data_IF_342347716925
#
_entry.id   IF_342347716925
#
_cell.length_a   1.000
_cell.length_b   1.000
_cell.length_c   1.000
_cell.angle_alpha   90.00
_cell.angle_beta   90.00
_cell.angle_gamma   90.00
#
_symmetry.space_group_name_H-M   'P 1'
#
loop_
_entity.id
_entity.type
_entity.pdbx_description
1 polymer ?
#
# COMPACT_ATOMS: atom_id res chain seq x y z
N UNK A 1 15.90 -22.54 17.88
CA UNK A 1 15.28 -21.10 16.46
C UNK A 1 15.56 -20.09 16.65
N UNK A 2 16.03 -19.49 16.25
CA UNK A 2 16.28 -18.02 16.53
C UNK A 2 14.57 -17.57 15.62
N UNK A 3 14.01 -16.87 16.31
CA UNK A 3 12.40 -16.49 15.68
C UNK A 3 12.47 -15.96 14.25
N UNK A 4 11.97 -15.70 13.40
CA UNK A 4 11.89 -14.81 12.24
C UNK A 4 11.37 -13.59 13.11
N UNK A 5 11.84 -12.43 13.99
CA UNK A 5 10.56 -11.41 14.45
C UNK A 5 10.62 -10.43 13.50
N UNK A 6 9.56 -10.08 12.87
CA UNK A 6 9.59 -8.76 12.05
C UNK A 6 9.10 -7.47 13.31
N UNK A 7 8.58 -6.73 13.19
CA UNK A 7 9.01 -5.38 13.78
C UNK A 7 7.59 -4.77 14.08
N UNK A 8 6.37 -5.79 13.92
CA UNK A 8 4.74 -5.65 13.92
C UNK A 8 4.23 -4.36 15.10
N UNK A 9 4.89 -4.95 16.19
CA UNK A 9 4.82 -4.41 17.52
C UNK A 9 4.78 -2.81 17.08
N UNK A 10 6.18 -2.25 16.72
CA UNK A 10 6.25 -0.88 16.48
C UNK A 10 5.24 0.17 15.38
N UNK A 11 4.69 -0.89 14.79
CA UNK A 11 3.48 -0.54 13.93
C UNK A 11 2.41 -0.67 14.21
N UNK A 12 1.91 -0.86 15.12
CA UNK A 12 0.98 -0.35 16.29
C UNK A 12 1.37 0.29 16.77
N UNK A 13 2.04 1.33 17.96
CA UNK A 13 2.47 1.97 18.27
C UNK A 13 2.16 3.36 17.45
N UNK A 14 1.52 3.29 15.63
CA UNK A 14 1.62 4.33 15.24
C UNK A 14 0.05 4.07 15.00
N UNK A 15 -1.02 3.92 15.68
CA UNK A 15 -2.53 3.46 15.73
C UNK A 15 -3.20 4.55 16.24
N UNK A 16 -4.27 5.42 15.67
CA UNK A 16 -4.48 6.50 16.35
C UNK A 16 -5.18 6.55 17.78
N UNK A 17 -5.38 4.84 18.51
CA UNK A 17 -5.57 4.67 19.37
C UNK A 17 -4.63 3.86 20.24
N UNK A 18 -3.35 3.99 20.06
CA UNK A 18 -2.70 3.34 20.69
C UNK A 18 -1.11 3.93 22.03
N UNK A 19 -2.29 5.25 22.09
CA UNK A 19 -1.74 6.35 23.61
C UNK A 19 -1.82 5.40 24.72
N UNK A 20 -1.14 4.59 25.50
CA UNK A 20 -0.88 4.13 26.72
C UNK A 20 -1.41 2.65 26.61
N UNK A 21 -1.86 1.97 25.52
CA UNK A 21 -2.34 0.63 25.62
C UNK A 21 -1.06 -0.17 26.03
N UNK A 22 -0.68 -0.64 27.09
CA UNK A 22 0.38 -1.80 27.29
C UNK A 22 -0.51 -2.91 27.14
N UNK A 23 -0.20 -3.89 26.06
CA UNK A 23 -0.36 -5.06 25.76
C UNK A 23 0.00 -6.05 27.04
N UNK A 24 -0.92 -6.10 27.99
CA UNK A 24 -0.82 -7.33 28.79
C UNK A 24 -0.28 -8.77 28.63
N UNK A 25 0.80 -9.21 28.65
CA UNK A 25 0.91 -10.35 28.41
C UNK A 25 0.03 -11.85 29.13
N UNK A 26 0.30 -11.48 30.45
CA UNK A 26 -1.18 -12.17 31.52
C UNK A 26 -2.47 -12.06 31.22
N UNK A 27 -3.11 -11.88 29.81
CA UNK A 27 -4.38 -12.10 29.37
C UNK A 27 -4.85 -13.19 29.95
N UNK A 28 -5.20 -13.43 31.13
CA UNK A 28 -6.12 -14.59 31.54
C UNK A 28 -7.03 -14.91 30.83
N UNK A 29 -6.70 -16.43 30.22
CA UNK A 29 -7.88 -17.52 29.68
C UNK A 29 -9.02 -17.45 30.58
N UNK A 30 -9.44 -16.17 31.57
CA UNK A 30 -10.74 -16.30 31.88
C UNK A 30 -11.78 -16.15 31.38
N UNK A 31 -12.69 -17.29 31.36
CA UNK A 31 -13.78 -17.91 30.34
C UNK A 31 -15.00 -16.92 30.55
N UNK A 32 -14.59 -15.50 29.77
CA UNK A 32 -15.57 -14.78 28.75
C UNK A 32 -16.48 -15.56 27.82
N UNK A 33 -17.53 -15.59 28.60
CA UNK A 33 -18.97 -17.05 28.58
C UNK A 33 -19.04 -16.11 26.73
N UNK A 34 -18.14 -16.71 25.71
CA UNK A 34 -18.83 -16.81 24.31
C UNK A 34 -19.67 -18.41 24.38
N UNK A 35 -20.87 -18.00 24.47
CA UNK A 35 -21.50 -19.45 24.09
C UNK A 35 -21.33 -20.05 23.05
N UNK A 36 -21.08 -22.04 23.10
CA UNK A 36 -20.89 -22.59 21.96
C UNK A 36 -22.19 -22.10 20.59
N UNK A 37 -23.09 -21.22 21.46
CA UNK A 37 -23.93 -21.10 19.83
C UNK A 37 -22.91 -19.71 19.17
N UNK A 38 -22.55 -18.73 19.89
CA UNK A 38 -21.84 -17.55 19.49
C UNK A 38 -20.24 -18.13 18.80
N UNK A 39 -19.83 -19.02 19.24
CA UNK A 39 -18.26 -19.89 18.53
C UNK A 39 -19.32 -20.70 17.15
N UNK A 40 -20.13 -20.92 16.98
CA UNK A 40 -20.64 -21.49 15.69
C UNK A 40 -21.25 -20.80 15.04
N UNK A 41 -21.60 -19.94 15.42
CA UNK A 41 -22.26 -18.60 14.46
C UNK A 41 -21.03 -17.97 14.24
N UNK A 42 -19.75 -17.23 14.64
CA UNK A 42 -19.08 -16.71 14.00
C UNK A 42 -18.03 -18.19 12.87
N UNK A 43 -17.96 -19.31 13.15
CA UNK A 43 -17.22 -19.95 12.19
C UNK A 43 -17.92 -20.32 11.52
N UNK A 44 -19.40 -20.64 11.00
CA UNK A 44 -20.48 -20.19 10.14
C UNK A 44 -20.06 -19.49 8.99
N UNK A 45 -19.94 -17.84 9.84
CA UNK A 45 -20.32 -16.85 8.59
C UNK A 45 -18.57 -16.55 8.19
N UNK A 46 -17.64 -17.13 8.97
CA UNK A 46 -16.21 -17.48 8.55
C UNK A 46 -15.74 -18.27 7.56
N UNK A 47 -16.44 -19.23 7.46
CA UNK A 47 -16.91 -20.26 6.48
C UNK A 47 -18.03 -20.31 5.72
N UNK A 48 -18.58 -19.34 5.43
CA UNK A 48 -18.94 -19.17 4.37
C UNK A 48 -19.19 -17.73 3.70
N UNK A 49 -18.91 -16.91 4.17
CA UNK A 49 -18.76 -15.26 3.69
C UNK A 49 -17.83 -14.76 3.79
N UNK A 50 -16.57 -15.49 4.16
CA UNK A 50 -15.00 -14.95 4.75
C UNK A 50 -14.44 -15.87 3.93
N UNK A 51 -14.88 -16.61 2.81
CA UNK A 51 -13.72 -17.71 2.70
C UNK A 51 -13.12 -17.19 1.12
N UNK A 52 -12.04 -17.50 1.46
CA UNK A 52 -11.18 -17.11 0.06
C UNK A 52 -12.25 -17.50 -1.45
N UNK A 53 -12.44 -16.43 -1.65
CA UNK A 53 -12.94 -16.38 -2.81
C UNK A 53 -13.02 -17.10 -4.64
N UNK A 54 -11.78 -17.82 -4.33
CA UNK A 54 -11.07 -18.35 -5.46
C UNK A 54 -11.64 -19.78 -5.99
N UNK A 55 -12.87 -19.46 -6.68
CA UNK A 55 -13.24 -20.54 -7.69
C UNK A 55 -12.46 -20.92 -9.23
N UNK A 56 -12.52 -22.16 -9.86
CA UNK A 56 -11.99 -22.11 -11.23
C UNK A 56 -11.94 -21.18 -11.63
N UNK A 57 -13.17 -19.88 -12.22
CA UNK A 57 -12.91 -18.53 -12.91
C UNK A 57 -12.15 -17.49 -12.11
N UNK A 58 -11.91 -17.43 -10.78
CA UNK A 58 -11.72 -16.35 -10.37
C UNK A 58 -10.07 -16.93 -10.52
N UNK A 59 -9.39 -17.74 -10.35
CA UNK A 59 -8.35 -18.81 -10.79
C UNK A 59 -7.54 -18.27 -11.99
N UNK A 60 -8.66 -18.48 -12.67
CA UNK A 60 -8.99 -17.96 -14.43
C UNK A 60 -8.13 -16.50 -14.57
N UNK A 61 -9.09 -15.59 -14.15
CA UNK A 61 -9.01 -14.24 -13.89
C UNK A 61 -7.18 -14.03 -13.27
N UNK A 62 -7.44 -14.45 -12.13
CA UNK A 62 -6.21 -14.10 -11.80
C UNK A 62 -4.88 -14.30 -12.03
N UNK A 63 -4.83 -15.70 -13.17
CA UNK A 63 -3.65 -15.87 -14.40
C UNK A 63 -3.63 -14.93 -15.59
N UNK A 64 -4.71 -14.97 -15.81
CA UNK A 64 -4.77 -14.02 -16.70
C UNK A 64 -4.35 -12.66 -16.45
N UNK A 65 -4.59 -12.37 -15.19
CA UNK A 65 -4.68 -10.71 -14.63
C UNK A 65 -2.82 -11.08 -14.76
N UNK A 66 -2.32 -12.09 -13.87
CA UNK A 66 -0.46 -11.73 -13.76
C UNK A 66 -0.39 -12.16 -14.96
N UNK A 67 -0.47 -12.89 -15.94
CA UNK A 67 0.40 -12.64 -17.30
C UNK A 67 0.09 -11.21 -18.26
N UNK A 68 -1.16 -10.34 -17.87
CA UNK A 68 -1.26 -9.35 -18.56
C UNK A 68 0.05 -8.52 -17.88
N UNK A 69 0.25 -8.29 -16.51
CA UNK A 69 1.29 -7.46 -15.95
C UNK A 69 2.90 -7.82 -16.16
N UNK A 70 2.75 -9.25 -16.46
CA UNK A 70 4.26 -9.87 -16.67
C UNK A 70 4.38 -9.32 -18.15
N UNK A 71 3.24 -9.30 -19.31
CA UNK A 71 3.64 -8.75 -20.58
C UNK A 71 3.82 -7.53 -20.39
N UNK A 72 3.40 -6.26 -19.92
CA UNK A 72 3.57 -5.12 -19.27
C UNK A 72 4.65 -4.81 -19.01
N UNK A 73 5.31 -5.61 -17.97
CA UNK A 73 6.62 -5.39 -17.18
C UNK A 73 7.82 -5.80 -18.53
N UNK A 74 7.58 -6.68 -19.07
CA UNK A 74 8.85 -6.82 -20.03
C UNK A 74 8.82 -6.25 -21.03
N UNK A 75 7.44 -5.49 -21.97
CA UNK A 75 7.41 -4.41 -22.68
C UNK A 75 8.35 -3.17 -22.22
N UNK A 76 8.09 -2.93 -20.90
CA UNK A 76 8.37 -1.55 -20.22
C UNK A 76 10.26 -2.07 -20.33
N UNK A 77 10.41 -3.24 -20.21
CA UNK A 77 12.04 -3.88 -19.66
C UNK A 77 13.12 -3.30 -20.94
N UNK A 78 11.74 -3.92 -22.40
CA UNK A 78 12.67 -4.13 -23.40
C UNK A 78 12.21 -2.15 -24.12
N UNK A 79 11.91 -1.92 -23.93
CA UNK A 79 11.53 -0.43 -24.21
C UNK A 79 11.70 0.66 -23.64
N UNK A 80 12.37 0.15 -22.65
CA UNK A 80 12.37 1.58 -21.54
C UNK A 80 13.80 1.33 -20.99
N UNK A 81 14.92 1.90 -20.97
CA UNK A 81 15.93 2.07 -20.40
C UNK A 81 16.04 2.02 -18.50
N UNK A 82 15.04 2.68 -18.46
CA UNK A 82 14.25 3.12 -17.02
C UNK A 82 14.33 2.15 -16.41
N UNK A 83 13.46 0.90 -17.27
CA UNK A 83 12.58 0.07 -16.69
C UNK A 83 13.92 -1.37 -17.01
N UNK A 84 14.57 -1.00 -17.11
CA UNK A 84 15.72 -2.51 -17.38
C UNK A 84 16.06 -2.92 -16.39
N UNK A 85 15.95 -3.95 -16.21
CA UNK A 85 15.90 -5.17 -14.84
C UNK A 85 14.95 -5.07 -13.84
N UNK A 86 13.96 -4.39 -14.34
CA UNK A 86 12.53 -4.35 -13.41
C UNK A 86 12.15 -5.43 -13.09
N UNK A 87 11.40 -5.77 -11.75
CA UNK A 87 10.90 -6.87 -11.48
C UNK A 87 9.58 -6.78 -11.33
N UNK A 88 8.53 -7.68 -11.73
CA UNK A 88 7.30 -7.55 -11.13
C UNK A 88 7.21 -8.26 -9.85
N UNK A 89 6.32 -7.45 -8.76
CA UNK A 89 5.65 -8.36 -7.55
C UNK A 89 4.04 -8.26 -7.69
N UNK A 90 3.68 -9.46 -7.45
CA UNK A 90 2.34 -9.80 -6.68
C UNK A 90 1.84 -9.85 -5.48
N UNK A 91 1.45 -8.52 -5.23
CA UNK A 91 0.96 -8.48 -3.64
C UNK A 91 -0.18 -8.12 -3.27
N UNK A 92 -0.53 -7.83 -2.37
CA UNK A 92 -1.65 -7.64 -1.63
C UNK A 92 -2.30 -8.71 -1.53
N UNK A 93 -4.30 -8.41 -1.20
CA UNK A 93 -4.87 -9.73 -0.26
C UNK A 93 -5.38 -10.97 -1.43
N UNK A 94 -5.14 -10.78 -2.72
CA UNK A 94 -5.19 -11.73 -3.41
C UNK A 94 -4.67 -12.46 -3.76
N UNK A 95 -3.03 -11.99 -3.87
CA UNK A 95 -1.69 -13.12 -4.08
C UNK A 95 -1.48 -13.32 -2.13
N UNK A 96 -2.18 -13.26 -1.41
CA UNK A 96 -1.78 -13.50 -0.06
C UNK A 96 -2.54 -14.44 0.38
N UNK A 97 -3.95 -15.06 -0.23
CA UNK A 97 -5.03 -15.57 -0.09
C UNK A 97 -5.82 -14.86 0.98
N UNK A 98 -6.09 -13.78 1.14
CA UNK A 98 -6.88 -13.05 2.09
C UNK A 98 -7.72 -12.01 1.52
N UNK A 99 -7.80 -12.37 0.25
CA UNK A 99 -9.33 -11.87 0.02
C UNK A 99 -10.69 -12.26 -0.01
N UNK A 100 -11.39 -11.28 0.18
CA UNK A 100 -13.28 -11.87 0.74
C UNK A 100 -13.97 -11.57 -0.63
N UNK A 101 -15.09 -11.99 -0.56
CA UNK A 101 -16.50 -11.48 -1.07
C UNK A 101 -15.95 -11.82 -2.52
N UNK A 102 -15.33 -10.92 -3.39
CA UNK A 102 -15.02 -11.25 -5.24
C UNK A 102 -14.07 -11.11 -5.20
N UNK A 103 -12.99 -11.89 -6.93
CA UNK A 103 -12.07 -11.73 -7.28
C UNK A 103 -12.08 -10.50 -7.90
N UNK A 104 -11.86 -8.75 -7.20
CA UNK A 104 -11.95 -7.77 -7.84
C UNK A 104 -11.19 -7.06 -8.11
N UNK A 105 -9.93 -7.64 -7.54
CA UNK A 105 -8.95 -6.77 -7.07
C UNK A 105 -7.42 -6.87 -7.21
N UNK A 106 -6.64 -6.56 -8.30
CA UNK A 106 -5.78 -7.02 -7.93
C UNK A 106 -4.12 -6.06 -7.46
N UNK A 107 -3.36 -6.31 -6.95
CA UNK A 107 -2.49 -4.94 -6.27
C UNK A 107 -1.00 -5.75 -6.66
N UNK A 108 -0.29 -5.07 -7.77
CA UNK A 108 0.72 -5.06 -8.04
C UNK A 108 2.14 -4.06 -7.38
N UNK A 109 3.21 -4.37 -7.66
CA UNK A 109 4.06 -3.67 -7.95
C UNK A 109 5.46 -3.56 -8.94
N UNK A 110 5.74 -2.82 -9.76
CA UNK A 110 6.92 -2.54 -10.40
C UNK A 110 7.79 -1.74 -9.63
N UNK A 111 9.03 -2.77 -10.20
CA UNK A 111 10.38 -2.35 -9.74
C UNK A 111 10.97 -1.28 -10.81
N UNK A 112 11.47 -0.11 -10.12
CA UNK A 112 12.51 0.77 -11.31
C UNK A 112 13.94 0.63 -10.59
N UNK A 113 14.50 0.02 -11.16
CA UNK A 113 15.62 -0.14 -10.24
C UNK A 113 16.75 1.20 -10.29
N UNK A 114 16.26 1.73 -11.31
CA UNK A 114 17.53 2.56 -11.91
C UNK A 114 17.35 4.18 -10.97
N UNK A 115 16.04 4.23 -10.32
CA UNK A 115 15.69 5.50 -8.86
C UNK A 115 16.88 4.99 -8.04
N UNK A 116 16.97 3.86 -7.72
CA UNK A 116 18.06 3.77 -6.56
C UNK A 116 19.16 3.90 -6.60
N UNK A 117 20.25 4.34 -8.19
CA UNK A 117 20.89 4.26 -8.58
C UNK A 117 21.73 6.07 -8.40
N UNK A 118 20.17 6.60 -8.83
CA UNK A 118 20.32 8.18 -9.57
C UNK A 118 19.63 8.98 -8.35
N UNK A 119 19.45 8.66 -7.59
CA UNK A 119 18.61 9.44 -6.53
C UNK A 119 19.44 9.11 -4.54
N UNK A 120 19.52 10.44 -4.28
CA UNK A 120 19.67 10.30 -2.85
C UNK A 120 18.58 9.64 -2.42
N UNK A 121 18.60 9.10 -1.21
CA UNK A 121 17.88 8.72 -0.08
C UNK A 121 18.12 9.04 0.70
N UNK A 122 17.36 9.54 1.64
CA UNK A 122 17.79 10.17 3.26
C UNK A 122 16.22 9.64 4.32
N UNK A 123 16.45 9.34 5.63
CA UNK A 123 15.71 9.36 6.31
C UNK A 123 15.11 10.39 6.66
N UNK A 124 13.35 10.81 6.64
CA UNK A 124 13.08 12.21 7.61
C UNK A 124 12.64 11.32 8.93
N UNK A 125 12.60 12.38 9.87
CA UNK A 125 12.72 12.38 11.32
C UNK A 125 10.87 11.75 11.68
N UNK A 126 10.41 11.12 10.53
CA UNK A 126 8.58 10.52 11.11
C UNK A 126 9.02 8.96 10.48
N UNK A 127 8.30 8.10 11.16
CA UNK A 127 7.49 7.40 10.92
C UNK A 127 7.18 6.35 9.69
N UNK A 128 8.48 5.74 9.34
CA UNK A 128 8.35 4.88 8.04
C UNK A 128 8.45 5.76 6.66
N UNK A 129 8.43 7.33 6.47
CA UNK A 129 8.68 8.21 5.53
C UNK A 129 10.56 8.53 4.89
N UNK A 130 10.71 8.42 3.87
CA UNK A 130 11.96 8.62 3.53
C UNK A 130 11.82 10.09 2.58
N UNK A 131 12.84 10.72 2.79
CA UNK A 131 13.05 11.51 1.70
C UNK A 131 14.06 11.51 0.51
N UNK A 132 13.56 11.58 -0.57
CA UNK A 132 13.70 11.25 -1.93
C UNK A 132 14.52 12.33 -2.87
N UNK A 133 15.51 12.75 -3.26
CA UNK A 133 16.26 14.13 -4.35
C UNK A 133 16.80 12.72 -5.30
N UNK A 134 16.30 13.24 -6.79
CA UNK A 134 17.09 13.01 -7.89
C UNK A 134 18.53 13.07 -8.38
N UNK A 135 19.40 13.33 -8.46
CA UNK A 135 20.66 13.81 -9.09
C UNK A 135 21.07 13.81 -10.07
N UNK A 136 20.32 12.25 -10.32
CA UNK A 136 20.99 12.39 -12.54
C UNK A 136 19.43 12.14 -12.92
N UNK A 137 19.38 12.92 -14.02
CA UNK A 137 18.16 12.60 -15.19
C UNK A 137 18.25 11.87 -15.81
N UNK A 138 19.68 11.69 -16.23
CA UNK A 138 20.30 11.21 -17.36
C UNK A 138 19.76 9.75 -18.18
N UNK A 139 19.53 8.75 -17.05
CA UNK A 139 18.31 7.47 -17.69
C UNK A 139 17.09 7.58 -17.93
N UNK A 140 16.65 9.31 -17.35
CA UNK A 140 15.40 9.65 -18.51
C UNK A 140 15.05 10.17 -19.66
N UNK A 141 16.85 10.33 -20.45
CA UNK A 141 16.48 11.55 -21.39
C UNK A 141 16.47 10.72 -22.70
N UNK A 142 16.13 9.07 -22.68
CA UNK A 142 15.97 8.51 -23.90
C UNK A 142 14.10 7.86 -23.23
N UNK A 143 13.71 8.29 -22.59
CA UNK A 143 12.00 7.45 -22.23
C UNK A 143 11.02 8.85 -22.57
N UNK A 144 10.18 8.40 -22.98
CA UNK A 144 8.67 8.75 -22.57
C UNK A 144 8.69 10.05 -21.62
N UNK A 145 9.45 10.34 -20.92
CA UNK A 145 9.60 11.41 -19.67
C UNK A 145 9.43 12.79 -20.41
N UNK A 146 10.63 12.58 -21.83
CA UNK A 146 11.06 13.66 -22.32
C UNK A 146 10.00 14.25 -23.30
N UNK A 147 8.81 13.37 -23.84
CA UNK A 147 7.57 13.66 -24.51
C UNK A 147 6.37 14.28 -23.12
N UNK A 148 6.70 13.90 -22.04
CA UNK A 148 5.87 14.39 -21.10
C UNK A 148 6.31 15.62 -20.29
N UNK A 149 7.51 15.87 -20.84
CA UNK A 149 7.99 16.81 -20.48
C UNK A 149 7.61 18.28 -21.75
N UNK A 150 7.34 17.74 -22.64
CA UNK A 150 6.85 18.74 -23.67
C UNK A 150 5.19 19.45 -23.75
N UNK A 151 5.17 18.57 -22.29
CA UNK A 151 3.23 19.13 -21.86
C UNK A 151 3.51 19.60 -20.43
N UNK A 152 5.09 20.15 -20.06
CA UNK A 152 5.13 21.26 -19.61
C UNK A 152 4.41 22.57 -19.64
N UNK A 153 4.41 22.73 -21.14
CA UNK A 153 3.24 23.77 -21.16
C UNK A 153 2.02 23.37 -20.31
N UNK A 154 1.66 22.20 -20.29
CA UNK A 154 -0.24 22.37 -19.57
C UNK A 154 0.51 21.64 -17.95
N UNK A 155 1.75 21.67 -17.65
CA UNK A 155 2.32 22.25 -15.81
C UNK A 155 1.91 23.92 -15.79
N UNK A 156 2.77 24.59 -16.86
CA UNK A 156 2.72 26.27 -16.83
C UNK A 156 1.00 26.49 -16.93
N UNK A 157 0.28 26.07 -17.42
CA UNK A 157 -0.93 26.06 -17.58
C UNK A 157 -2.16 25.68 -16.43
N UNK A 158 -1.17 24.72 -15.87
CA UNK A 158 -1.89 24.07 -14.11
C UNK A 158 -1.53 25.99 -13.44
N UNK A 159 0.03 26.20 -13.30
CA UNK A 159 -0.21 27.57 -12.33
C UNK A 159 -0.60 28.70 -13.18
N UNK A 160 -1.16 28.94 -14.24
CA UNK A 160 -1.57 30.16 -15.12
C UNK A 160 -3.03 29.86 -14.74
N UNK A 161 -3.71 28.56 -14.54
CA UNK A 161 -4.68 28.22 -14.30
C UNK A 161 -4.94 28.66 -12.67
N UNK A 162 -3.69 28.30 -11.84
CA UNK A 162 -3.94 29.02 -10.36
C UNK A 162 -4.19 30.38 -10.55
N UNK A 163 -3.45 30.91 -11.26
CA UNK A 163 -4.42 32.38 -11.38
C UNK A 163 -5.56 32.63 -11.69
N UNK A 164 -6.47 32.11 -12.97
CA UNK A 164 -7.53 32.40 -12.37
C UNK A 164 -8.79 31.93 -11.77
N UNK A 165 -8.55 31.02 -11.27
CA UNK A 165 -8.89 30.92 -9.34
C UNK A 165 -8.69 31.44 -8.51
N UNK A 166 -7.67 32.36 -8.73
CA UNK A 166 -7.46 33.28 -7.26
C UNK A 166 -8.28 34.84 -7.83
N UNK A 167 -9.19 35.29 -7.26
CA UNK A 167 -9.94 36.65 -7.48
C UNK A 167 -8.54 37.50 -6.68
N UNK A 168 -7.85 38.76 -7.37
CA UNK A 168 -6.85 39.77 -6.71
C UNK A 168 -7.07 40.15 -5.78
N UNK A 169 -6.14 39.34 -4.75
CA UNK A 169 -6.54 39.94 -3.14
C UNK A 169 -7.51 39.02 -2.24
N UNK A 170 -7.51 37.56 -3.44
CA UNK A 170 -8.21 36.74 -2.05
C UNK A 170 -7.71 35.74 -2.34
N UNK A 171 -6.76 35.09 -0.72
CA UNK A 171 -5.98 33.94 -0.40
C UNK A 171 -6.64 32.50 -0.72
N UNK A 172 -5.97 31.87 -1.41
CA UNK A 172 -6.77 30.65 -1.75
C UNK A 172 -6.97 29.74 -0.30
N UNK A 173 -8.38 29.11 -0.25
CA UNK A 173 -8.56 28.42 1.07
C UNK A 173 -8.78 26.94 0.42
N UNK A 174 -7.90 26.09 0.51
CA UNK A 174 -7.40 24.75 -0.03
C UNK A 174 -9.12 24.24 0.58
N UNK A 175 -9.93 23.19 -0.09
CA UNK A 175 -10.95 22.59 0.91
C UNK A 175 -10.16 21.58 1.22
N UNK A 176 -10.49 21.50 2.96
CA UNK A 176 -9.35 20.85 3.76
C UNK A 176 -8.50 21.81 4.18
N UNK A 177 -8.44 23.04 4.04
CA UNK A 177 -7.47 24.15 4.50
C UNK A 177 -7.88 24.36 5.99
N UNK A 178 -7.38 23.00 7.14
CA UNK A 178 -7.12 23.50 8.20
C UNK A 178 -5.62 23.91 8.71
N UNK A 179 -5.62 24.86 8.32
CA UNK A 179 -4.17 25.85 8.21
C UNK A 179 -3.37 25.58 9.03
N UNK A 180 -3.52 24.26 10.22
CA UNK A 180 -2.28 24.21 11.28
C UNK A 180 -1.76 23.00 10.23
N UNK A 181 -2.31 22.26 9.33
CA UNK A 181 -1.81 20.84 9.22
C UNK A 181 -0.67 21.17 7.84
N UNK A 182 -0.79 22.09 7.03
CA UNK A 182 0.27 21.85 6.48
C UNK A 182 0.31 23.59 6.11
N UNK A 183 1.82 23.78 7.20
CA UNK A 183 2.86 23.80 7.11
C UNK A 183 3.96 23.32 6.16
N UNK A 184 3.86 23.72 4.71
CA UNK A 184 4.96 23.17 4.07
C UNK A 184 6.11 23.99 5.47
N UNK A 185 7.00 22.60 6.02
CA UNK A 185 7.96 22.52 6.85
C UNK A 185 8.75 23.69 6.78
N UNK A 186 9.64 24.41 7.42
CA UNK A 186 10.74 25.82 6.81
C UNK A 186 11.95 24.90 5.64
N UNK A 187 12.31 23.89 6.52
CA UNK A 187 13.05 22.80 5.74
C UNK A 187 12.91 22.50 3.99
N UNK A 188 11.72 23.20 3.85
CA UNK A 188 11.38 22.86 2.25
C UNK A 188 11.11 24.18 1.43
N UNK A 189 11.28 25.16 1.92
CA UNK A 189 11.63 26.56 1.19
C UNK A 189 13.10 26.76 0.64
N UNK A 190 13.74 25.57 1.24
CA UNK A 190 15.51 25.28 0.60
C UNK A 190 15.50 24.80 -0.36
N UNK A 191 14.88 23.78 -0.96
CA UNK A 191 14.73 22.35 -2.25
C UNK A 191 14.52 23.41 -3.17
N UNK A 192 15.60 23.16 -4.38
CA UNK A 192 14.97 23.28 -5.50
C UNK A 192 13.63 22.85 -5.75
N UNK A 193 12.78 23.57 -6.67
CA UNK A 193 11.53 23.54 -6.90
C UNK A 193 11.24 22.55 -8.14
N UNK A 194 12.82 22.55 -9.08
CA UNK A 194 13.11 21.23 -10.14
C UNK A 194 13.03 19.95 -9.55
N UNK A 195 13.42 19.43 -8.68
CA UNK A 195 13.96 18.11 -8.26
C UNK A 195 12.30 17.76 -8.14
N UNK A 196 11.45 18.46 -7.23
CA UNK A 196 9.78 18.15 -6.75
C UNK A 196 9.19 17.79 -8.81
N UNK A 197 9.81 18.96 -9.16
CA UNK A 197 8.83 18.76 -10.65
C UNK A 197 9.46 17.49 -11.41
N UNK A 198 10.49 16.93 -11.32
CA UNK A 198 11.04 15.71 -11.75
C UNK A 198 10.61 14.40 -11.58
N UNK A 199 10.07 14.35 -10.10
CA UNK A 199 9.44 13.04 -9.76
C UNK A 199 8.26 13.04 -10.02
N UNK A 200 7.39 13.90 -10.16
CA UNK A 200 6.04 14.15 -10.30
C UNK A 200 5.79 13.82 -11.51
N UNK A 201 7.12 14.17 -12.99
CA UNK A 201 6.69 13.69 -14.20
C UNK A 201 7.19 12.34 -14.23
N UNK A 202 8.07 12.09 -13.51
CA UNK A 202 7.97 10.33 -13.49
C UNK A 202 6.94 9.65 -13.31
N UNK A 203 6.31 10.16 -12.47
CA UNK A 203 5.40 9.51 -11.71
C UNK A 203 4.22 9.03 -12.68
N UNK A 204 3.83 10.86 -13.49
CA UNK A 204 2.70 10.73 -14.60
C UNK A 204 3.14 9.96 -15.51
N UNK A 205 4.61 9.93 -16.17
CA UNK A 205 4.99 9.30 -17.23
C UNK A 205 5.21 7.51 -17.03
N UNK A 206 5.25 7.24 -15.68
CA UNK A 206 5.07 5.99 -15.18
C UNK A 206 3.62 5.26 -15.26
N UNK A 207 2.71 6.05 -14.83
CA UNK A 207 0.72 5.69 -14.78
C UNK A 207 0.70 5.59 -16.58
N UNK A 208 1.00 6.62 -17.33
CA UNK A 208 0.80 6.63 -18.47
C UNK A 208 1.35 5.37 -19.57
N UNK A 209 2.59 5.05 -19.38
CA UNK A 209 2.83 4.01 -19.72
C UNK A 209 2.49 2.78 -19.37
N UNK A 210 2.04 2.34 -18.00
CA UNK A 210 1.74 1.50 -17.85
C UNK A 210 0.26 1.26 -18.24
N UNK A 211 -1.18 2.35 -18.27
CA UNK A 211 -1.60 2.10 -18.52
C UNK A 211 -1.74 2.09 -20.59
N UNK A 212 -0.65 2.67 -21.00
CA UNK A 212 -0.37 2.20 -22.86
C UNK A 212 -0.21 1.17 -22.85
N UNK A 213 0.55 0.45 -22.01
CA UNK A 213 0.96 -1.31 -22.16
C UNK A 213 -0.25 -1.96 -21.81
N UNK A 214 -1.17 -1.82 -20.69
CA UNK A 214 -2.04 -2.60 -20.33
C UNK A 214 -3.42 -2.82 -21.10
N UNK A 215 -3.32 -1.39 -22.41
CA UNK A 215 -4.51 -1.50 -22.89
C UNK A 215 -3.69 -1.87 -24.44
N UNK A 216 -2.51 -2.42 -24.82
CA UNK A 216 -1.67 -2.77 -25.75
C UNK A 216 -2.04 -4.51 -25.54
N UNK A 217 -1.47 -4.78 -24.35
CA UNK A 217 -1.29 -5.95 -23.91
C UNK A 217 -3.11 -7.08 -23.02
N UNK A 218 -3.88 -6.02 -23.59
CA UNK A 218 -5.12 -6.46 -23.08
C UNK A 218 -5.65 -7.71 -23.43
N UNK A 219 -5.98 -9.03 -22.68
CA UNK A 219 -7.15 -9.79 -24.03
C UNK A 219 -8.24 -9.30 -24.67
N UNK A 220 -8.43 -9.84 -25.70
CA UNK A 220 -9.20 -9.43 -26.95
C UNK A 220 -10.59 -9.50 -26.14
N UNK A 221 -10.75 -11.02 -25.38
CA UNK A 221 -12.28 -10.48 -24.94
C UNK A 221 -12.19 -9.28 -23.57
N UNK A 222 -11.44 -8.84 -23.31
CA UNK A 222 -11.62 -7.66 -22.02
C UNK A 222 -11.30 -6.34 -22.73
N UNK A 223 -11.95 -5.39 -21.62
CA UNK A 223 -12.16 -4.01 -22.26
C UNK A 223 -11.36 -2.88 -20.94
N UNK A 224 -10.99 -2.27 -21.37
CA UNK A 224 -10.13 -1.24 -20.34
C UNK A 224 -11.31 -0.58 -20.37
N UNK A 225 -11.61 0.20 -19.23
CA UNK A 225 -12.70 0.69 -18.59
C UNK A 225 -12.07 2.32 -18.68
N UNK A 226 -11.88 3.57 -19.65
CA UNK A 226 -11.73 4.96 -19.61
C UNK A 226 -11.83 5.17 -18.29
N UNK A 227 -11.29 5.54 -17.30
CA UNK A 227 -11.94 6.20 -16.23
C UNK A 227 -11.71 7.56 -16.64
N UNK A 228 -12.54 8.84 -16.60
CA UNK A 228 -12.47 10.41 -16.62
C UNK A 228 -11.37 10.79 -15.80
N UNK A 229 -10.91 10.26 -14.42
CA UNK A 229 -9.65 9.88 -13.72
C UNK A 229 -8.50 9.45 -14.38
N UNK A 230 -8.09 8.70 -15.53
CA UNK A 230 -7.78 7.24 -15.97
C UNK A 230 -7.02 8.96 -16.75
N UNK A 231 -6.63 9.93 -17.21
CA UNK A 231 -5.08 10.66 -17.21
C UNK A 231 -4.89 10.44 -15.63
N UNK A 232 -3.96 10.40 -15.47
CA UNK A 232 -2.91 10.68 -14.30
C UNK A 232 -2.98 12.11 -13.59
N UNK A 233 -4.45 12.78 -13.41
CA UNK A 233 -4.77 13.42 -12.71
C UNK A 233 -3.69 14.25 -11.75
N UNK A 234 -3.81 15.36 -11.89
CA UNK A 234 -2.93 16.56 -10.82
C UNK A 234 -3.57 15.53 -9.54
N UNK A 235 -5.13 15.43 -9.60
CA UNK A 235 -5.74 14.64 -8.12
C UNK A 235 -5.36 13.66 -7.72
N UNK A 236 -4.69 12.50 -8.86
CA UNK A 236 -4.20 11.65 -7.94
C UNK A 236 -2.73 11.54 -7.19
N UNK A 237 -2.11 13.21 -7.23
CA UNK A 237 -1.32 13.83 -6.59
C UNK A 237 -1.83 13.70 -5.55
N UNK A 238 -2.78 14.94 -5.70
CA UNK A 238 -3.60 15.94 -4.31
C UNK A 238 -3.99 14.65 -3.64
N UNK A 239 -4.31 13.53 -3.98
CA UNK A 239 -4.96 13.02 -3.00
C UNK A 239 -4.21 11.66 -2.49
N UNK A 240 -2.70 11.69 -2.41
CA UNK A 240 -2.02 10.89 -2.00
C UNK A 240 -1.65 9.90 -1.72
N UNK A 241 -2.51 9.19 -3.13
CA UNK A 241 -2.31 7.63 -3.57
C UNK A 241 -1.25 7.37 -4.56
N UNK A 242 -0.63 6.28 -3.75
CA UNK A 242 0.57 5.41 -4.39
C UNK A 242 0.32 4.16 -5.61
N UNK A 243 -0.85 4.16 -5.47
CA UNK A 243 -1.02 3.08 -6.67
C UNK A 243 -1.46 3.81 -8.10
N UNK A 244 -1.38 3.59 -9.06
CA UNK A 244 -2.53 3.43 -10.07
C UNK A 244 -3.12 2.88 -10.24
N UNK A 245 -4.71 2.97 -10.03
CA UNK A 245 -5.56 2.13 -10.42
C UNK A 245 -6.50 2.46 -11.91
N UNK A 246 -6.24 0.87 -12.59
CA UNK A 246 -6.82 0.59 -13.60
C UNK A 246 -8.39 -0.39 -13.06
N UNK A 247 -9.53 -0.29 -14.25
CA UNK A 247 -10.43 -0.58 -13.55
C UNK A 247 -10.83 -1.44 -15.55
N UNK A 248 -10.96 -2.89 -15.57
CA UNK A 248 -10.86 -3.76 -16.70
C UNK A 248 -12.27 -4.23 -16.57
N UNK A 249 -13.14 -4.19 -17.73
CA UNK A 249 -13.88 -5.60 -17.76
C UNK A 249 -13.89 -6.55 -18.27
N UNK A 250 -13.41 -7.86 -17.65
CA UNK A 250 -13.58 -9.41 -18.16
C UNK A 250 -14.62 -9.85 -19.46
N UNK A 251 -14.08 -10.48 -19.68
CA UNK A 251 -14.71 -11.41 -21.02
C UNK A 251 -16.25 -11.94 -20.34
N UNK A 252 -16.45 -12.12 -19.25
CA UNK A 252 -17.64 -12.36 -18.54
C UNK A 252 -18.34 -11.07 -17.61
N UNK A 253 -18.13 -10.09 -18.48
CA UNK A 253 -18.53 -8.45 -17.81
C UNK A 253 -18.52 -8.13 -16.37
N UNK A 254 -17.68 -9.43 -15.96
CA UNK A 254 -16.94 -8.64 -13.95
C UNK A 254 -15.90 -7.62 -14.59
N UNK A 255 -16.44 -6.57 -13.43
CA UNK A 255 -15.59 -5.43 -13.12
C UNK A 255 -14.08 -6.13 -12.50
N UNK A 256 -13.04 -5.62 -12.59
CA UNK A 256 -12.03 -6.04 -11.76
C UNK A 256 -10.90 -4.57 -11.80
N UNK A 257 -10.34 -4.55 -10.96
CA UNK A 257 -9.31 -3.26 -10.79
C UNK A 257 -8.23 -3.80 -9.99
N UNK A 258 -7.19 -3.25 -11.16
CA UNK A 258 -5.39 -3.38 -11.04
C UNK A 258 -5.01 -2.44 -10.30
N UNK A 259 -4.03 -2.15 -9.24
CA UNK A 259 -3.53 -1.08 -8.49
C UNK A 259 -1.96 -1.39 -8.91
N UNK A 260 -1.13 -0.27 -9.39
CA UNK A 260 0.02 -0.63 -9.89
C UNK A 260 0.80 0.12 -9.37
N UNK A 261 1.46 -0.19 -8.15
CA UNK A 261 2.85 0.93 -7.67
C UNK A 261 3.82 0.93 -8.35
N UNK A 262 4.40 1.87 -8.32
CA UNK A 262 5.83 2.34 -8.71
C UNK A 262 6.44 2.20 -7.58
N UNK A 263 7.45 1.09 -7.43
CA UNK A 263 8.50 0.94 -6.49
C UNK A 263 10.19 1.01 -6.69
N UNK A 264 10.64 1.32 -5.13
CA UNK A 264 12.11 1.06 -5.70
C UNK A 264 12.83 0.36 -4.77
N UNK A 265 13.83 -0.02 -5.27
CA UNK A 265 15.01 -1.12 -4.31
C UNK A 265 15.36 -0.17 -3.13
N UNK A 266 15.83 -0.99 -2.10
CA UNK A 266 16.38 -0.09 -0.95
C UNK A 266 17.23 -1.18 -0.56
N UNK A 267 18.64 -1.29 -0.97
CA UNK A 267 19.74 -1.87 -0.66
C UNK A 267 19.92 -2.00 0.70
N UNK A 268 20.11 -0.54 1.35
CA UNK A 268 20.76 0.13 2.62
C UNK A 268 20.02 0.51 3.55
N UNK A 269 18.69 -0.14 3.40
CA UNK A 269 18.07 0.74 4.47
C UNK A 269 18.08 0.86 6.64
N UNK A 270 19.14 -0.40 6.93
CA UNK A 270 19.77 -0.20 7.72
C UNK A 270 20.67 0.98 8.31
N UNK A 271 21.55 1.29 7.20
CA UNK A 271 22.53 2.37 7.16
C UNK A 271 21.57 3.91 6.58
N UNK A 272 20.00 4.18 6.81
CA UNK A 272 19.07 5.15 6.85
C UNK A 272 18.71 5.14 8.21
N UNK A 273 19.06 3.72 9.08
CA UNK A 273 18.09 4.27 10.50
C UNK A 273 19.13 3.97 11.26
N UNK A 274 20.22 4.27 11.00
CA UNK A 274 21.65 4.87 12.20
C UNK A 274 22.04 6.61 12.45
N UNK A 275 20.87 7.00 11.29
CA UNK A 275 20.93 7.99 11.64
C UNK A 275 20.95 8.99 13.10
N UNK A 276 22.04 9.60 13.27
CA UNK A 276 22.77 10.00 14.71
C UNK A 276 21.62 11.15 14.67
N UNK A 277 19.98 11.64 14.75
CA UNK A 277 19.75 12.46 14.49
C UNK A 277 18.85 12.42 15.90
N UNK A 278 18.66 13.54 16.91
CA UNK A 278 17.90 13.32 18.14
C UNK A 278 16.28 13.52 17.99
N UNK A 279 15.92 13.25 16.50
CA UNK A 279 14.68 12.97 16.48
C UNK A 279 14.35 12.05 16.19
N UNK A 280 15.12 11.01 15.93
CA UNK A 280 14.74 9.17 15.39
C UNK A 280 14.49 8.57 16.55
N UNK A 281 13.43 8.61 17.10
CA UNK A 281 12.31 7.85 17.39
C UNK A 281 12.14 6.42 17.43
N UNK A 282 12.78 5.43 16.36
CA UNK A 282 12.68 4.14 16.47
C UNK A 282 13.67 3.64 16.90
N UNK A 283 12.54 2.78 18.36
CA UNK A 283 13.83 1.78 19.22
C UNK A 283 14.21 0.91 18.96
N UNK A 284 15.76 0.78 19.55
CA UNK A 284 16.98 0.28 18.82
C UNK A 284 16.64 -1.56 18.30
N UNK A 285 16.04 -1.70 19.24
CA UNK A 285 15.30 -2.69 19.10
C UNK A 285 15.06 -3.37 17.51
N UNK A 286 14.03 -2.33 16.87
CA UNK A 286 13.62 -2.13 15.63
C UNK A 286 15.00 -2.04 14.39
N UNK A 287 15.57 -0.88 14.98
CA UNK A 287 16.86 -0.74 14.00
C UNK A 287 17.55 -1.89 14.19
N UNK A 288 17.92 -2.67 15.15
CA UNK A 288 18.75 -4.17 15.17
C UNK A 288 18.11 -5.12 13.93
N UNK A 289 16.91 -5.42 14.19
CA UNK A 289 16.32 -6.76 13.41
C UNK A 289 16.05 -5.77 11.68
N UNK A 290 16.33 -4.53 11.30
CA UNK A 290 16.42 -4.40 9.67
C UNK A 290 17.67 -4.72 9.61
N UNK A 291 19.14 -4.58 10.70
CA UNK A 291 20.47 -4.98 10.36
C UNK A 291 20.90 -6.55 9.79
N UNK A 292 20.64 -7.26 10.88
CA UNK A 292 19.61 -8.43 11.22
C UNK A 292 19.20 -9.16 9.23
N UNK A 293 18.88 -8.20 8.70
CA UNK A 293 18.18 -8.89 7.86
C UNK A 293 17.99 -8.25 6.85
N UNK A 294 19.49 -8.31 5.76
CA UNK A 294 20.20 -7.59 4.90
C UNK A 294 19.22 -7.54 3.49
N UNK A 295 18.21 -8.37 3.64
CA UNK A 295 17.35 -8.25 2.39
C UNK A 295 16.60 -7.01 1.60
N UNK A 296 16.64 -7.20 0.46
CA UNK A 296 16.30 -5.87 -0.63
C UNK A 296 15.04 -5.43 -0.13
N UNK A 297 14.80 -3.88 0.59
CA UNK A 297 13.29 -3.26 0.92
C UNK A 297 12.94 -2.84 -0.30
N UNK A 298 11.49 -2.45 -0.28
CA UNK A 298 10.91 -1.46 -1.38
C UNK A 298 10.37 0.09 -0.49
N UNK A 299 10.19 0.63 -1.42
CA UNK A 299 9.40 1.94 -1.04
C UNK A 299 9.03 2.00 -1.83
N UNK A 300 7.64 2.60 -1.98
CA UNK A 300 6.57 2.88 -3.03
C UNK A 300 6.76 4.45 -2.50
N UNK A 301 6.35 5.04 -4.04
CA UNK A 301 5.84 6.56 -3.86
C UNK A 301 4.67 7.36 -3.21
N UNK A 302 4.85 8.14 -2.55
CA UNK A 302 3.78 8.65 -1.74
C UNK A 302 3.23 10.29 -2.13
N UNK A 303 4.31 10.48 -2.79
CA UNK A 303 4.06 11.87 -3.64
C UNK A 303 5.69 12.43 -4.33
N UNK A 304 5.62 13.60 -4.59
CA UNK A 304 6.89 14.28 -5.56
C UNK A 304 8.28 14.10 -4.44
N UNK A 305 7.94 14.17 -3.58
CA UNK A 305 8.97 14.33 -2.80
C UNK A 305 10.06 13.17 -1.31
N UNK A 306 8.49 12.69 -1.43
CA UNK A 306 8.46 10.93 -0.32
C UNK A 306 8.10 10.02 -0.42
N UNK A 307 8.43 8.97 -0.41
CA UNK A 307 8.52 7.52 -0.07
C UNK A 307 7.42 6.79 1.01
N UNK A 308 7.44 5.87 1.23
CA UNK A 308 6.73 5.10 2.13
C UNK A 308 7.34 4.10 2.12
N UNK A 309 8.17 3.50 3.24
CA UNK A 309 8.61 2.19 3.34
C UNK A 309 7.42 1.01 2.87
N UNK A 310 7.42 0.13 2.30
CA UNK A 310 6.44 -0.79 1.93
C UNK A 310 6.87 -2.43 1.98
N UNK A 311 6.38 -3.20 3.13
CA UNK A 311 6.80 -4.49 3.89
C UNK A 311 5.45 -5.33 2.71
N UNK A 312 5.24 -5.22 1.46
CA UNK A 312 3.98 -5.88 1.08
C UNK A 312 5.02 -7.31 0.33
N UNK A 313 5.90 -7.41 -0.08
CA UNK A 313 6.12 -8.31 -0.17
C UNK A 313 6.91 -9.13 0.69
N UNK A 314 7.17 -8.58 2.07
CA UNK A 314 7.44 -9.68 3.61
C UNK A 314 6.08 -10.26 3.78
N UNK A 315 5.03 -9.13 3.68
CA UNK A 315 3.91 -9.67 4.08
C UNK A 315 3.20 -10.24 3.86
N UNK A 316 3.33 -10.80 2.38
CA UNK A 316 3.20 -11.92 1.10
C UNK A 316 3.88 -13.17 1.91
N UNK A 317 5.35 -12.95 1.40
CA UNK A 317 6.10 -14.13 2.05
C UNK A 317 5.39 -14.75 3.78
N UNK A 318 5.04 -13.89 4.57
CA UNK A 318 4.27 -14.41 5.63
C UNK A 318 3.50 -14.77 5.48
N UNK A 319 2.08 -14.41 4.80
CA UNK A 319 0.77 -14.92 4.85
C UNK A 319 0.73 -16.13 3.46
N UNK A 320 1.53 -16.14 2.85
CA UNK A 320 2.02 -17.59 2.03
C UNK A 320 2.62 -18.55 2.40
N UNK A 321 2.98 -18.53 3.94
CA UNK A 321 3.53 -20.24 4.43
C UNK A 321 1.97 -20.53 4.96
N UNK A 322 1.15 -20.24 4.81
CA UNK A 322 0.04 -20.99 5.49
C UNK A 322 -1.14 -21.49 4.29
N UNK A 323 -1.72 -22.94 4.48
CA UNK A 323 -2.61 -23.10 2.81
C UNK A 323 -3.89 -22.11 3.01
N UNK A 324 -4.41 -21.94 2.05
CA UNK A 324 -5.25 -21.36 1.89
C UNK A 324 -6.49 -21.31 3.41
N UNK A 325 -7.00 -22.33 3.54
CA UNK A 325 -7.75 -22.70 4.40
C UNK A 325 -7.29 -22.70 5.89
N UNK A 326 -6.27 -22.53 6.29
CA UNK A 326 -5.29 -22.38 7.77
C UNK A 326 -6.41 -21.28 8.68
N UNK A 327 -6.43 -21.65 9.50
CA UNK A 327 -7.36 -21.14 10.44
C UNK A 327 -6.90 -19.61 10.89
N UNK A 328 -5.39 -19.63 10.81
CA UNK A 328 -4.78 -18.16 10.85
C UNK A 328 -5.84 -17.05 9.70
N UNK A 329 -6.04 -17.48 8.56
CA UNK A 329 -6.24 -17.05 7.45
C UNK A 329 -7.55 -16.20 7.65
N UNK A 330 -7.99 -17.83 7.75
CA UNK A 330 -9.40 -17.80 7.89
C UNK A 330 -10.24 -16.42 8.92
N UNK A 331 -9.55 -16.33 9.86
CA UNK A 331 -9.59 -15.68 11.02
C UNK A 331 -9.34 -13.94 10.73
N UNK A 332 -8.31 -13.96 10.07
CA UNK A 332 -7.97 -12.40 9.33
C UNK A 332 -9.65 -12.23 8.50
N UNK A 333 -9.33 -13.09 6.98
CA UNK A 333 -10.87 -12.91 6.13
C UNK A 333 -11.85 -12.28 7.17
N UNK A 334 -12.67 -13.07 8.20
CA UNK A 334 -13.35 -12.86 9.02
C UNK A 334 -13.52 -11.87 9.60
N UNK A 335 -12.44 -10.87 9.97
CA UNK A 335 -12.20 -9.88 10.38
C UNK A 335 -12.21 -8.95 9.27
N UNK A 336 -11.44 -8.97 8.28
CA UNK A 336 -11.91 -8.18 7.04
C UNK A 336 -13.45 -7.94 5.94
N UNK A 337 -14.23 -8.90 6.53
CA UNK A 337 -15.44 -8.96 6.07
C UNK A 337 -16.49 -8.26 7.24
N UNK A 338 -16.01 -8.41 8.76
CA UNK A 338 -16.68 -7.69 9.58
C UNK A 338 -16.30 -6.31 9.65
N UNK A 339 -15.32 -5.95 8.81
CA UNK A 339 -14.83 -4.68 8.79
C UNK A 339 -15.73 -4.07 7.00
N UNK A 340 -15.74 -5.04 6.23
CA UNK A 340 -16.34 -4.44 5.17
C UNK A 340 -18.21 -4.15 5.07
N UNK A 341 -18.73 -5.73 6.18
CA UNK A 341 -20.11 -5.09 6.10
C UNK A 341 -20.24 -4.26 7.33
N UNK A 342 -19.70 -3.85 8.61
CA UNK A 342 -20.31 -3.67 10.00
C UNK A 342 -19.70 -1.83 9.79
N UNK A 343 -18.51 -1.87 9.75
CA UNK A 343 -17.43 -0.81 9.87
C UNK A 343 -17.75 0.42 9.06
N UNK A 344 -17.65 -0.41 7.19
CA UNK A 344 -18.31 0.59 6.53
C UNK A 344 -19.67 1.34 6.70
N UNK A 345 -20.30 1.16 7.10
CA UNK A 345 -22.00 1.23 7.46
C UNK A 345 -22.06 2.05 8.66
N UNK A 346 -21.06 2.32 9.65
CA UNK A 346 -21.20 2.91 10.79
C UNK A 346 -20.57 4.55 10.52
N UNK A 347 -21.66 4.99 10.07
CA UNK A 347 -21.27 6.55 9.62
C UNK A 347 -20.94 7.42 11.13
N UNK A 348 -19.60 7.27 11.42
CA UNK A 348 -19.13 8.17 12.47
C UNK A 348 -18.99 9.59 11.93
N UNK A 349 -20.11 10.44 12.40
CA UNK A 349 -20.12 11.62 12.09
C UNK A 349 -20.18 12.04 10.70
N UNK A 350 -20.68 13.07 10.67
CA UNK A 350 -21.15 14.13 8.85
C UNK A 350 -20.03 14.58 8.64
N UNK A 351 -18.28 14.42 8.83
CA UNK A 351 -17.17 14.16 8.22
C UNK A 351 -17.11 13.34 7.06
N UNK A 352 -17.09 13.10 5.92
CA UNK A 352 -16.55 11.90 5.18
C UNK A 352 -15.50 11.51 5.29
N UNK A 353 -14.57 11.60 6.23
CA UNK A 353 -13.59 11.37 6.35
C UNK A 353 -13.11 9.96 6.94
N UNK A 354 -13.13 8.91 6.34
CA UNK A 354 -12.87 7.67 6.49
C UNK A 354 -13.21 6.65 7.65
N UNK A 355 -13.37 5.17 7.25
CA UNK A 355 -13.62 4.18 8.40
C UNK A 355 -11.79 3.90 8.76
N UNK A 356 -11.79 4.37 10.12
CA UNK A 356 -10.61 4.61 10.87
C UNK A 356 -9.88 3.58 10.58
N UNK A 357 -10.10 2.31 10.34
CA UNK A 357 -9.67 0.87 10.31
C UNK A 357 -9.98 0.31 8.93
N UNK A 358 -8.67 0.79 8.21
CA UNK A 358 -8.22 0.20 7.08
C UNK A 358 -8.39 -1.76 6.85
N UNK A 359 -8.30 -1.81 5.80
CA UNK A 359 -7.50 -3.47 5.85
C UNK A 359 -6.06 -3.74 6.15
N UNK A 360 -5.26 -2.91 6.38
CA UNK A 360 -3.66 -2.87 6.54
C UNK A 360 -4.00 -3.07 7.89
N UNK A 361 -4.46 -2.37 8.46
CA UNK A 361 -4.51 -2.55 9.92
C UNK A 361 -4.83 -3.74 10.67
N UNK A 362 -5.96 -4.00 9.99
CA UNK A 362 -6.25 -5.70 10.73
C UNK A 362 -5.02 -6.34 9.89
N UNK A 363 -4.96 -6.26 9.17
CA UNK A 363 -3.09 -7.02 8.59
C UNK A 363 -2.15 -7.07 9.61
N UNK A 364 -1.72 -6.21 9.93
CA UNK A 364 -0.62 -5.68 10.98
C UNK A 364 -0.88 -5.80 12.03
N UNK A 365 -2.24 -6.01 12.60
CA UNK A 365 -2.76 -6.64 14.52
C UNK A 365 -2.33 -8.16 13.96
N UNK A 366 -2.58 -8.97 12.46
CA UNK A 366 -2.87 -10.31 12.85
C UNK A 366 -1.58 -10.91 12.46
N UNK A 367 -0.52 -9.85 11.90
CA UNK A 367 0.80 -10.30 11.42
C UNK A 367 1.64 -10.57 12.94
N UNK A 368 0.64 -9.68 13.79
CA UNK A 368 1.82 -9.52 15.52
C UNK A 368 1.03 -10.20 16.19
N UNK A 369 0.30 -10.60 16.16
CA UNK A 369 -0.50 -12.00 17.02
C UNK A 369 -0.29 -13.22 16.61
N UNK A 370 0.02 -13.10 15.10
CA UNK A 370 1.28 -14.60 14.64
C UNK A 370 2.09 -14.65 15.19
N UNK A 371 2.82 -13.93 15.63
CA UNK A 371 3.84 -13.68 16.27
C UNK A 371 4.12 -14.29 17.77
N UNK A 372 3.13 -13.57 18.18
CA UNK A 372 2.81 -14.05 20.03
C UNK A 372 2.30 -15.57 19.70
N UNK A 373 1.11 -16.11 19.28
CA UNK A 373 0.81 -17.08 18.75
C UNK A 373 1.09 -18.01 17.88
N UNK A 374 2.00 -18.56 17.12
CA UNK A 374 2.93 -19.22 16.63
C UNK A 374 1.95 -20.51 16.04
N UNK A 375 1.76 -21.33 16.85
CA UNK A 375 1.09 -22.73 16.75
C UNK A 375 -0.61 -23.02 16.27
N UNK A 376 -0.42 -23.60 15.47
CA UNK A 376 -1.87 -23.44 14.58
C UNK A 376 -2.46 -23.99 15.85
N UNK A 377 -2.57 -24.75 16.44
CA UNK A 377 -3.54 -25.45 18.08
C UNK A 377 -4.26 -23.86 18.52
N UNK A 378 -3.49 -22.99 18.52
CA UNK A 378 -3.60 -21.44 19.21
C UNK A 378 -5.15 -20.78 18.26
N UNK A 379 -5.52 -21.41 16.96
CA UNK A 379 -6.42 -20.62 16.10
C UNK A 379 -7.36 -21.73 15.96
N UNK A 380 -8.13 -22.61 16.37
CA UNK A 380 -9.03 -23.44 16.18
C UNK A 380 -10.05 -22.55 16.24
N UNK A 381 -11.10 -23.11 16.49
CA UNK A 381 -12.65 -22.61 16.26
C UNK A 381 -12.99 -22.20 17.86
N UNK A 382 -11.98 -22.61 18.70
CA UNK A 382 -13.00 -22.15 20.03
C UNK A 382 -12.01 -21.19 20.35
N UNK A 383 -10.92 -21.03 20.03
CA UNK A 383 -9.81 -20.10 19.97
C UNK A 383 -10.63 -18.68 18.88
N UNK A 384 -10.94 -18.93 18.49
CA UNK A 384 -11.63 -17.73 17.19
C UNK A 384 -12.27 -16.51 17.80
N UNK A 385 -13.17 -16.73 18.69
CA UNK A 385 -13.76 -16.16 19.81
C UNK A 385 -12.88 -15.51 20.82
N UNK A 386 -11.70 -16.06 21.28
CA UNK A 386 -10.66 -15.48 22.05
C UNK A 386 -9.67 -14.90 21.50
N UNK A 387 -9.75 -15.00 20.51
CA UNK A 387 -8.79 -14.22 19.55
C UNK A 387 -9.91 -13.27 18.54
N UNK A 388 -11.27 -12.94 18.82
CA UNK A 388 -12.12 -11.77 18.41
C UNK A 388 -11.90 -10.64 19.15
N UNK A 389 -11.52 -10.97 20.46
CA UNK A 389 -11.29 -10.00 22.09
C UNK A 389 -9.94 -9.37 21.66
N UNK A 390 -9.68 -8.68 20.44
CA UNK A 390 -9.32 -7.78 19.94
C UNK A 390 -10.01 -6.26 19.90
N UNK A 391 -10.86 -6.43 21.29
CA UNK A 391 -11.85 -5.28 21.55
C UNK A 391 -10.83 -4.27 22.14
N UNK A 392 -9.82 -4.26 22.49
CA UNK A 392 -8.67 -3.52 23.05
C UNK A 392 -7.75 -2.92 22.21
N UNK A 393 -7.62 -3.26 20.77
CA UNK A 393 -7.21 -2.70 19.56
C UNK A 393 -8.14 -1.96 18.83
N UNK A 394 -9.57 -2.24 19.19
CA UNK A 394 -10.70 -1.00 18.20
C UNK A 394 -11.44 0.24 18.79
N UNK A 395 -11.38 0.14 20.25
CA UNK A 395 -11.48 1.27 21.04
C UNK A 395 -10.46 1.88 21.73
#
# INVERSE_FOLDING_TARGET
>A
MKRPCFPYQFWMQDLPWSTGAKVNPDWDETDVGITDSLNQAIISIAEKEAQFPINEKGLAIQRKMGKLLENVTEDLKTNHKSFKDSTLYYTGSMYEGLKIDAVDEFDFMIEMPVLSKVADISMKSTKQMLQFELKDLNPFNDSPIEKVKVDAANIQEFFDRKSKFVKPGEEWIFPGDDRESWNIPAEFNNTDPSHWMNMAIIIRAFGLLVQEKIQHHLPREWKFIPNEFGLVTIDHFLQHKSAFTFDIVTGENQIVNIDVDLCLPIYNLPLLMNSSDPGDILPEDFKQRFRDNPSIHHAIIRNSNTLRISLSCKEKEAFTKFDSDDPRKLCMRFFKYLRSKFITHLKWHDDAASCLVNSYHIKTIFLYLFEIYPEQSSWNGTNFGIRLKVKHFLC
#
